data_IF_667296456230
#
_entry.id   IF_667296456230
#
_cell.length_a   1.000
_cell.length_b   1.000
_cell.length_c   1.000
_cell.angle_alpha   90.00
_cell.angle_beta   90.00
_cell.angle_gamma   90.00
#
_symmetry.space_group_name_H-M   'P 1'
#
loop_
_entity.id
_entity.type
_entity.pdbx_description
1 polymer ?
#
# COMPACT_ATOMS: atom_id res chain seq x y z
N UNK A 1 -10.15 -4.36 20.93
CA UNK A 1 -10.18 -5.05 19.68
C UNK A 1 -10.25 -3.13 18.45
N UNK A 2 -9.66 -3.49 17.07
CA UNK A 2 -9.46 -2.40 16.12
C UNK A 2 -10.55 -2.49 15.53
N UNK A 3 -10.75 -1.21 15.36
CA UNK A 3 -12.18 -0.97 14.53
C UNK A 3 -11.89 -1.32 13.04
N UNK A 4 -12.84 -1.91 12.33
CA UNK A 4 -12.88 -1.89 10.96
C UNK A 4 -12.39 -0.50 10.33
N UNK A 5 -11.79 -0.59 9.58
CA UNK A 5 -11.58 0.65 9.44
C UNK A 5 -12.74 1.52 7.78
N UNK A 6 -12.67 2.57 8.75
CA UNK A 6 -13.98 3.26 7.67
C UNK A 6 -13.38 3.48 6.81
N UNK A 7 -13.97 4.47 5.46
CA UNK A 7 -13.35 4.71 3.86
C UNK A 7 -12.87 5.71 4.63
N UNK A 8 -12.53 6.73 5.62
CA UNK A 8 -11.38 7.48 5.45
C UNK A 8 -10.26 6.99 5.74
N UNK A 9 -10.65 5.86 6.81
CA UNK A 9 -9.25 4.98 7.37
C UNK A 9 -8.56 4.27 6.41
N UNK A 10 -9.46 3.60 5.68
CA UNK A 10 -8.75 3.19 4.26
C UNK A 10 -8.12 3.48 3.61
N UNK A 11 -8.75 4.97 3.05
CA UNK A 11 -7.85 6.08 2.07
C UNK A 11 -6.55 6.31 3.32
N UNK A 12 -6.69 6.80 4.09
CA UNK A 12 -5.35 7.36 4.78
C UNK A 12 -4.57 6.09 4.81
N UNK A 13 -4.69 4.90 4.90
CA UNK A 13 -4.12 3.79 4.87
C UNK A 13 -2.98 4.05 3.43
N UNK A 14 -3.92 4.01 2.33
CA UNK A 14 -3.42 4.10 1.08
C UNK A 14 -2.04 5.16 0.99
N UNK A 15 -3.08 6.33 1.21
CA UNK A 15 -2.15 8.15 1.75
C UNK A 15 -0.99 8.27 2.01
N UNK A 16 -0.99 7.23 3.38
CA UNK A 16 0.47 6.86 4.19
C UNK A 16 1.44 5.66 3.20
N UNK A 17 1.11 5.12 2.90
CA UNK A 17 1.71 3.95 2.29
C UNK A 17 2.43 4.81 0.58
N UNK A 18 1.53 5.79 0.25
CA UNK A 18 2.59 5.97 -1.08
C UNK A 18 3.44 7.11 -0.24
N UNK A 19 3.02 7.98 0.29
CA UNK A 19 3.59 8.78 1.03
C UNK A 19 4.79 8.08 1.77
N UNK A 20 5.09 7.16 2.40
CA UNK A 20 5.44 6.23 2.43
C UNK A 20 7.02 5.39 1.49
N UNK A 21 6.00 5.36 0.40
CA UNK A 21 6.97 5.08 -0.66
C UNK A 21 7.88 6.35 -1.31
N UNK A 22 7.28 7.19 -1.18
CA UNK A 22 7.90 8.42 -2.03
C UNK A 22 8.77 9.18 -1.27
N UNK A 23 9.23 8.74 0.10
CA UNK A 23 10.23 9.03 0.92
C UNK A 23 10.95 8.09 0.81
N UNK A 24 10.98 7.43 0.48
CA UNK A 24 11.79 5.82 0.13
C UNK A 24 12.38 6.12 -1.35
N UNK A 25 11.80 6.50 -2.12
CA UNK A 25 12.36 7.01 -3.48
C UNK A 25 13.26 7.98 -3.59
N UNK A 26 13.09 9.30 -2.24
CA UNK A 26 13.50 10.21 -2.13
C UNK A 26 15.14 9.77 -1.46
N UNK A 27 15.03 8.82 -0.40
CA UNK A 27 16.43 8.54 0.19
C UNK A 27 17.19 7.71 -0.90
N UNK A 28 16.69 6.94 -1.76
CA UNK A 28 17.35 6.01 -2.79
C UNK A 28 18.43 7.01 -3.77
N UNK A 29 17.65 8.42 -3.98
CA UNK A 29 18.71 9.44 -4.59
C UNK A 29 18.69 8.73 -6.16
N UNK A 30 17.94 7.86 -6.70
CA UNK A 30 18.22 7.67 -7.98
C UNK A 30 19.06 6.17 -8.14
N UNK A 31 19.34 5.87 -6.75
CA UNK A 31 19.60 4.28 -6.93
C UNK A 31 18.83 3.52 -7.37
N UNK A 32 18.91 2.28 -7.96
CA UNK A 32 17.97 1.23 -8.19
C UNK A 32 17.02 0.47 -7.22
N UNK A 33 15.49 0.63 -7.15
CA UNK A 33 14.87 -0.07 -6.09
C UNK A 33 15.30 -1.53 -5.63
N UNK A 34 16.02 -1.45 -4.58
CA UNK A 34 15.75 -3.18 -4.42
C UNK A 34 15.11 -4.07 -4.04
N UNK A 35 16.20 -5.23 -4.75
CA UNK A 35 14.48 -6.66 -5.20
C UNK A 35 13.82 -6.84 -4.44
N UNK A 36 14.48 -6.42 -2.46
CA UNK A 36 13.43 -7.17 -1.33
C UNK A 36 12.13 -6.15 -1.16
N UNK A 37 12.15 -4.88 -1.89
CA UNK A 37 11.13 -4.37 -2.13
C UNK A 37 10.07 -4.38 -3.21
N UNK A 38 10.30 -5.27 -4.22
CA UNK A 38 9.62 -5.64 -5.33
C UNK A 38 7.99 -6.09 -5.36
N UNK A 39 7.88 -6.88 -3.83
CA UNK A 39 6.41 -6.78 -3.50
C UNK A 39 5.22 -5.41 -3.51
N UNK A 40 6.00 -4.47 -2.36
CA UNK A 40 5.98 -3.14 -2.14
C UNK A 40 5.83 -2.55 -3.36
N UNK A 41 6.45 -2.01 -4.10
CA UNK A 41 6.85 -1.64 -5.68
C UNK A 41 5.33 -2.22 -6.67
N UNK A 42 5.21 -3.42 -6.26
CA UNK A 42 3.31 -3.34 -7.27
C UNK A 42 2.72 -3.29 -6.52
N UNK A 43 2.37 -3.01 -5.12
CA UNK A 43 1.30 -2.70 -4.71
C UNK A 43 1.31 -0.94 -5.13
N UNK A 44 2.27 -0.51 -4.91
CA UNK A 44 2.42 0.96 -5.05
C UNK A 44 2.06 1.02 -6.84
N UNK A 45 2.59 0.76 -7.57
CA UNK A 45 2.38 0.31 -9.04
C UNK A 45 0.40 0.32 -9.21
N UNK A 46 0.08 -0.78 -8.70
CA UNK A 46 -1.31 -0.57 -8.85
C UNK A 46 -2.14 0.35 -8.11
N UNK A 47 -1.89 0.18 -6.84
CA UNK A 47 -2.71 2.15 -6.42
C UNK A 47 -2.38 2.90 -7.31
N UNK A 48 -1.30 3.43 -7.70
CA UNK A 48 -0.78 4.89 -8.41
C UNK A 48 -1.76 4.43 -9.69
N UNK A 49 -1.13 3.20 -10.96
CA UNK A 49 -2.20 3.10 -12.32
C UNK A 49 -3.54 3.16 -12.33
N UNK A 50 -4.00 2.06 -11.03
CA UNK A 50 -4.86 0.89 -11.75
C UNK A 50 -5.94 1.19 -10.64
N UNK A 51 -6.53 2.07 -9.46
CA UNK A 51 -6.85 1.62 -8.20
C UNK A 51 -8.44 2.23 -8.80
N UNK A 52 -9.52 1.14 -9.47
CA UNK A 52 -10.63 1.29 -9.80
C UNK A 52 -11.84 1.20 -8.71
N UNK A 53 -12.06 0.38 -7.59
CA UNK A 53 -12.93 0.64 -6.41
C UNK A 53 -12.30 0.94 -4.96
N UNK A 54 -12.99 1.71 -4.00
CA UNK A 54 -12.65 1.44 -2.79
C UNK A 54 -14.03 0.86 -1.91
N UNK A 55 -13.79 0.08 -1.04
CA UNK A 55 -15.20 -0.73 -0.23
C UNK A 55 -14.84 -0.47 1.40
N UNK A 56 -15.54 0.01 2.13
CA UNK A 56 -15.18 -0.37 3.64
C UNK A 56 -17.32 -0.09 3.84
N UNK A 57 -17.48 -0.75 4.90
CA UNK A 57 -18.36 -0.82 5.28
C UNK A 57 -18.51 -1.41 6.94
N UNK A 58 -18.62 -0.31 8.16
CA UNK A 58 -18.19 -0.13 9.00
C UNK A 58 -19.30 -0.63 10.08
N UNK A 59 -20.39 -0.84 9.26
CA UNK A 59 -21.87 -1.73 9.84
C UNK A 59 -21.73 -2.64 9.37
N UNK A 60 -21.00 -3.84 8.33
CA UNK A 60 -20.91 -4.56 8.21
C UNK A 60 -19.84 -5.19 8.64
N UNK A 61 -19.84 -6.86 8.71
CA UNK A 61 -18.52 -7.56 8.47
C UNK A 61 -17.45 -7.96 7.80
N UNK A 62 -17.87 -7.32 5.93
CA UNK A 62 -16.94 -7.73 5.62
C UNK A 62 -15.58 -6.54 5.42
N UNK A 63 -14.38 -6.97 5.42
CA UNK A 63 -13.50 -6.58 5.46
C UNK A 63 -12.91 -5.13 4.45
N UNK A 64 -12.48 -3.90 4.96
CA UNK A 64 -12.04 -2.58 3.99
C UNK A 64 -11.39 -2.59 3.10
N UNK A 65 -11.57 -2.94 1.74
CA UNK A 65 -10.29 -2.94 0.84
C UNK A 65 -10.13 -2.18 -0.46
N UNK A 66 -9.41 -2.11 -1.40
CA UNK A 66 -9.58 -1.38 -2.29
C UNK A 66 -9.03 -2.55 -3.42
N UNK A 67 -9.85 -2.32 -4.68
CA UNK A 67 -9.71 -3.06 -5.54
C UNK A 67 -8.64 -2.23 -6.63
N UNK A 68 -8.08 -2.71 -7.39
CA UNK A 68 -6.69 -2.35 -8.37
C UNK A 68 -6.77 -3.61 -9.61
N UNK A 69 -7.24 -2.86 -10.67
CA UNK A 69 -6.52 -3.74 -11.99
C UNK A 69 -5.23 -3.54 -12.13
N UNK A 70 -4.92 -4.85 -12.23
CA UNK A 70 -3.95 -4.60 -12.82
C UNK A 70 -3.49 -5.06 -14.77
N UNK A 71 -2.47 -4.73 -15.52
CA UNK A 71 -2.34 -3.98 -17.17
C UNK A 71 -2.75 -5.65 -18.21
N UNK A 72 -3.16 -6.41 -17.31
CA UNK A 72 -3.32 -7.38 -17.70
C UNK A 72 -4.64 -8.22 -17.26
N UNK A 73 -5.61 -6.74 -17.30
CA UNK A 73 -6.85 -6.99 -16.80
C UNK A 73 -7.46 -7.82 -15.45
N UNK A 74 -6.28 -8.31 -14.78
CA UNK A 74 -6.88 -9.10 -13.43
C UNK A 74 -7.06 -7.90 -12.12
N UNK A 75 -8.17 -8.31 -11.88
CA UNK A 75 -8.60 -7.35 -10.56
C UNK A 75 -8.38 -8.26 -9.35
N UNK A 76 -6.88 -7.22 -8.52
CA UNK A 76 -6.92 -7.63 -7.36
C UNK A 76 -7.40 -6.73 -6.31
N UNK A 77 -7.70 -7.50 -5.04
CA UNK A 77 -7.93 -6.76 -3.61
C UNK A 77 -6.90 -6.39 -3.22
N UNK A 78 -6.77 -5.13 -2.32
CA UNK A 78 -5.89 -5.21 -1.01
C UNK A 78 -6.48 -5.11 0.23
N UNK A 79 -6.73 -5.38 1.13
CA UNK A 79 -7.56 -5.18 2.70
C UNK A 79 -6.63 -4.14 3.16
N UNK A 80 -7.59 -3.71 3.82
CA UNK A 80 -7.19 -2.35 5.07
C UNK A 80 -5.45 -2.91 5.84
N UNK A 81 -6.08 -4.49 6.25
CA UNK A 81 -5.02 -5.22 7.25
C UNK A 81 -3.62 -5.45 6.23
N UNK A 82 -3.90 -5.84 4.91
CA UNK A 82 -2.31 -5.88 3.91
C UNK A 82 -1.90 -4.72 4.00
N UNK A 83 -2.45 -3.41 3.68
CA UNK A 83 -1.96 -2.24 3.55
C UNK A 83 -1.20 -1.90 4.51
N UNK A 84 -1.57 -1.99 6.05
CA UNK A 84 -0.91 -1.61 7.11
C UNK A 84 -0.29 -2.60 7.73
N UNK A 85 -0.09 -3.89 6.97
CA UNK A 85 0.97 -4.67 6.75
C UNK A 85 2.48 -4.17 5.85
N UNK A 86 2.01 -3.75 4.61
CA UNK A 86 2.89 -3.24 3.96
C UNK A 86 3.97 -2.01 4.18
N UNK A 87 2.74 -1.32 4.97
CA UNK A 87 3.20 -0.07 5.27
C UNK A 87 4.25 -0.54 6.75
N UNK A 88 4.03 -1.16 7.33
CA UNK A 88 5.19 -1.93 8.57
C UNK A 88 6.24 -2.57 7.58
N UNK A 89 6.24 -3.31 7.09
CA UNK A 89 7.24 -3.99 5.90
C UNK A 89 8.25 -2.70 5.59
N UNK A 90 7.51 -1.91 4.64
CA UNK A 90 7.69 -0.66 3.87
C UNK A 90 8.86 0.13 4.85
N UNK A 91 8.16 0.57 6.15
CA UNK A 91 9.04 1.49 7.26
C UNK A 91 10.62 0.56 7.57
N UNK A 92 10.52 -0.86 8.15
CA UNK A 92 11.09 -1.57 8.15
C UNK A 92 13.01 -2.01 6.86
N UNK A 93 11.65 -2.15 5.84
CA UNK A 93 13.07 -1.77 4.52
C UNK A 93 13.57 -0.54 4.55
N UNK A 94 12.64 0.33 4.65
CA UNK A 94 13.85 2.02 4.35
C UNK A 94 14.61 2.46 5.63
N UNK A 95 14.34 1.51 6.39
CA UNK A 95 15.55 1.91 7.81
C UNK A 95 16.93 1.01 7.25
N UNK A 96 16.71 0.00 7.36
CA UNK A 96 17.92 -0.96 6.67
C UNK A 96 18.46 -0.03 5.32
N UNK A 97 17.63 0.27 4.21
CA UNK A 97 18.30 1.26 3.43
C UNK A 97 18.64 2.25 3.45
N UNK A 98 18.49 3.36 4.97
CA UNK A 98 19.16 5.08 4.98
C UNK A 98 20.29 4.62 5.79
N UNK A 99 20.85 3.05 6.34
CA UNK A 99 21.69 2.80 7.04
C UNK A 99 23.31 2.68 5.72
N UNK A 100 22.96 2.65 4.57
CA UNK A 100 23.99 2.11 3.68
C UNK A 100 24.09 3.60 2.77
#
# INVERSE_FOLDING_TARGET
MSAVPDFQGLMALVGYFLLRWGWLEDSLKGRPIPEDLERLRRIRNAICHRMVAAHADPQGDGAAFITCETLDGTTTQYSATELAEAIRELEIQARRHRQL
#
